data_IF_181165732428
#
_entry.id   IF_181165732428
#
_cell.length_a   1.000
_cell.length_b   1.000
_cell.length_c   1.000
_cell.angle_alpha   90.00
_cell.angle_beta   90.00
_cell.angle_gamma   90.00
#
_symmetry.space_group_name_H-M   'P 1'
#
loop_
_entity.id
_entity.type
_entity.pdbx_description
1 polymer ?
#
# COMPACT_ATOMS: atom_id res chain seq x y z
N UNK A 1 23.97 -24.43 9.64
CA UNK A 1 22.76 -23.26 9.19
C UNK A 1 21.62 -23.41 8.32
N UNK A 2 20.49 -23.39 8.85
CA UNK A 2 19.64 -24.13 7.58
C UNK A 2 19.60 -22.61 6.72
N UNK A 3 19.48 -22.71 5.08
CA UNK A 3 19.58 -22.08 4.38
C UNK A 3 18.62 -20.83 3.91
N UNK A 4 18.52 -19.71 4.79
CA UNK A 4 17.53 -18.70 4.64
C UNK A 4 17.39 -17.96 3.49
N UNK A 5 17.56 -18.69 2.49
CA UNK A 5 17.76 -18.09 1.16
C UNK A 5 16.69 -18.28 0.11
N UNK A 6 15.63 -19.51 1.19
CA UNK A 6 13.90 -20.32 -0.14
C UNK A 6 12.81 -19.41 0.76
N UNK A 7 12.86 -18.55 2.15
CA UNK A 7 11.55 -18.67 2.33
C UNK A 7 11.46 -16.60 2.03
N UNK A 8 10.36 -16.30 1.13
CA UNK A 8 9.85 -15.20 1.06
C UNK A 8 9.42 -14.07 2.23
N UNK A 9 10.49 -13.16 1.94
CA UNK A 9 9.70 -11.87 3.52
C UNK A 9 8.29 -11.97 4.00
N UNK A 10 8.75 -12.46 4.86
CA UNK A 10 7.31 -12.13 5.56
C UNK A 10 7.34 -12.17 7.33
N UNK A 11 6.61 -11.69 7.77
CA UNK A 11 6.17 -10.91 9.60
C UNK A 11 5.02 -11.58 10.09
N UNK A 12 4.88 -12.50 10.54
CA UNK A 12 3.02 -13.32 10.91
C UNK A 12 2.90 -12.74 12.09
N UNK A 13 3.99 -12.33 13.12
CA UNK A 13 3.36 -11.46 14.30
C UNK A 13 2.93 -10.24 13.63
N UNK A 14 3.66 -9.46 12.75
CA UNK A 14 3.07 -8.07 12.52
C UNK A 14 1.79 -8.54 11.68
N UNK A 15 1.08 -9.09 10.91
CA UNK A 15 0.47 -9.29 10.51
C UNK A 15 -0.68 -9.61 11.45
N UNK A 16 -1.07 -10.63 12.02
CA UNK A 16 -1.46 -10.83 13.42
C UNK A 16 -2.06 -9.73 14.22
N UNK A 17 -0.82 -9.03 14.18
CA UNK A 17 -1.09 -7.91 15.33
C UNK A 17 -2.04 -6.46 14.38
N UNK A 18 -1.44 -6.31 13.17
CA UNK A 18 -2.32 -5.46 12.72
C UNK A 18 -3.63 -6.09 11.79
N UNK A 19 -4.23 -7.12 11.85
CA UNK A 19 -5.18 -7.85 11.94
C UNK A 19 -6.16 -7.61 12.96
N UNK A 20 -5.60 -7.91 14.03
CA UNK A 20 -6.14 -7.46 15.14
C UNK A 20 -6.59 -6.05 15.63
N UNK A 21 -5.52 -5.45 15.26
CA UNK A 21 -5.87 -3.85 15.30
C UNK A 21 -6.84 -3.75 14.69
N UNK A 22 -7.34 -3.65 13.40
CA UNK A 22 -7.88 -3.53 12.48
C UNK A 22 -9.04 -4.01 12.78
N UNK A 23 -9.39 -5.24 13.34
CA UNK A 23 -10.40 -5.94 13.85
C UNK A 23 -11.08 -5.43 15.62
N UNK A 24 -10.45 -4.82 16.04
CA UNK A 24 -10.80 -4.22 17.65
C UNK A 24 -11.22 -2.45 17.05
N UNK A 25 -10.07 -1.75 16.47
CA UNK A 25 -10.55 -0.35 15.88
C UNK A 25 -10.97 0.46 13.94
N UNK A 26 -12.39 0.66 14.29
CA UNK A 26 -12.65 1.01 13.19
C UNK A 26 -12.09 2.41 12.61
N UNK A 27 -11.20 3.30 13.34
CA UNK A 27 -10.41 4.11 12.83
C UNK A 27 -9.25 3.86 12.19
N UNK A 28 -8.97 2.64 12.84
CA UNK A 28 -7.37 1.88 12.07
C UNK A 28 -7.98 1.53 10.64
N UNK A 29 -8.96 0.80 11.18
CA UNK A 29 -9.73 0.07 9.87
C UNK A 29 -9.78 1.60 8.10
N UNK A 30 -10.52 2.58 8.74
CA UNK A 30 -10.67 3.44 8.17
C UNK A 30 -9.24 4.38 7.16
N UNK A 31 -8.20 4.67 8.30
CA UNK A 31 -6.66 4.77 7.72
C UNK A 31 -5.78 4.04 7.17
N UNK A 32 -6.46 2.50 7.10
CA UNK A 32 -5.26 1.69 6.23
C UNK A 32 -5.91 1.23 5.34
N UNK A 33 -7.25 1.14 5.28
CA UNK A 33 -8.16 0.59 3.93
C UNK A 33 -7.98 1.04 2.31
N UNK A 34 -7.39 1.82 2.44
CA UNK A 34 -7.33 2.65 0.93
C UNK A 34 -5.37 2.49 0.51
N UNK A 35 -4.78 1.87 1.32
CA UNK A 35 -3.19 1.84 1.35
C UNK A 35 -3.17 0.35 1.17
N UNK A 36 -3.84 -1.17 2.22
CA UNK A 36 -4.02 -2.54 2.11
C UNK A 36 -4.90 -3.20 1.38
N UNK A 37 -3.98 -4.50 1.19
CA UNK A 37 -4.84 -5.00 0.36
C UNK A 37 -4.52 -6.57 0.62
N UNK A 38 -5.43 -7.94 0.34
CA UNK A 38 -5.47 -9.19 0.69
C UNK A 38 -4.12 -9.65 0.59
N UNK A 39 -3.51 -8.98 -0.86
CA UNK A 39 -1.95 -9.75 -1.52
C UNK A 39 -1.22 -9.04 -0.52
N UNK A 40 -1.66 -8.00 0.16
CA UNK A 40 -0.02 -7.60 1.09
C UNK A 40 0.31 -8.55 2.53
N UNK A 41 -0.51 -9.38 2.76
CA UNK A 41 -0.41 -11.28 3.48
C UNK A 41 0.48 -11.66 3.15
N UNK A 42 1.41 -12.40 3.74
CA UNK A 42 1.78 -13.48 3.63
C UNK A 42 0.73 -15.38 3.10
N UNK A 43 0.30 -14.43 4.82
CA UNK A 43 -0.46 -15.76 5.81
C UNK A 43 -1.68 -16.13 4.30
N UNK A 44 -2.37 -17.26 4.15
CA UNK A 44 -3.55 -17.50 3.27
C UNK A 44 -4.75 -16.94 4.25
N UNK A 45 -4.53 -17.27 5.39
CA UNK A 45 -5.45 -17.14 6.87
C UNK A 45 -5.84 -15.60 6.95
N UNK A 46 -4.82 -14.78 6.31
CA UNK A 46 -4.54 -13.77 6.64
C UNK A 46 -5.59 -12.66 5.40
N UNK A 47 -4.51 -13.55 4.00
CA UNK A 47 -5.67 -12.77 2.80
C UNK A 47 -6.79 -13.17 3.11
N UNK A 48 -7.69 -14.22 3.85
CA UNK A 48 -8.97 -14.61 3.59
C UNK A 48 -9.12 -13.46 4.27
N UNK A 49 -9.23 -13.07 5.71
CA UNK A 49 -9.47 -12.24 6.67
C UNK A 49 -9.94 -10.93 6.24
N UNK A 50 -8.48 -10.23 5.66
CA UNK A 50 -8.41 -8.99 5.40
C UNK A 50 -9.42 -8.78 4.28
N UNK A 51 -9.04 -10.01 2.90
CA UNK A 51 -10.33 -10.25 1.77
C UNK A 51 -12.31 -9.68 2.53
N UNK A 52 -12.41 -10.52 3.59
CA UNK A 52 -13.99 -10.22 4.36
C UNK A 52 -14.03 -9.34 4.87
N UNK A 53 -13.15 -8.30 5.41
CA UNK A 53 -12.57 -6.96 6.13
C UNK A 53 -12.87 -6.30 4.73
N UNK A 54 -12.50 -6.08 3.89
CA UNK A 54 -12.19 -5.09 2.99
C UNK A 54 -14.04 -5.35 2.31
N UNK A 55 -14.66 -6.85 1.95
CA UNK A 55 -15.68 -6.87 1.37
C UNK A 55 -17.02 -6.46 2.42
N UNK A 56 -16.63 -6.41 3.77
CA UNK A 56 -17.89 -6.11 4.63
C UNK A 56 -18.08 -4.68 4.75
N UNK A 57 -16.61 -3.75 4.35
CA UNK A 57 -16.38 -2.33 4.96
C UNK A 57 -16.84 -1.82 3.41
N UNK A 58 -16.98 -1.94 2.31
CA UNK A 58 -17.17 -1.63 0.79
C UNK A 58 -18.95 -1.97 0.93
N UNK A 59 -19.25 -2.68 1.63
CA UNK A 59 -21.16 -2.71 1.62
C UNK A 59 -21.46 -1.53 2.85
N UNK A 60 -20.12 -0.91 3.70
CA UNK A 60 -20.82 -0.25 4.55
C UNK A 60 -21.58 -0.73 5.86
N UNK A 61 -21.13 -2.06 6.05
CA UNK A 61 -21.73 -2.90 7.55
C UNK A 61 -20.29 -2.38 8.00
N UNK A 62 -21.38 -2.63 9.37
CA UNK A 62 -20.05 -2.81 10.42
C UNK A 62 -19.28 -3.52 10.52
N UNK A 63 -17.73 -3.29 11.10
CA UNK A 63 -16.66 -4.47 10.17
C UNK A 63 -16.51 -5.32 12.01
N UNK A 64 -17.46 -6.30 12.46
CA UNK A 64 -16.95 -6.99 13.69
C UNK A 64 -17.22 -8.10 13.50
N UNK A 65 -16.84 -9.23 14.48
CA UNK A 65 -16.54 -10.57 14.63
C UNK A 65 -17.83 -11.07 13.74
N UNK A 66 -18.85 -10.53 13.99
CA UNK A 66 -20.12 -11.74 13.58
C UNK A 66 -20.16 -11.35 12.29
N UNK A 67 -20.12 -10.03 11.53
CA UNK A 67 -20.32 -9.92 9.99
C UNK A 67 -18.98 -10.42 9.11
N UNK A 68 -17.88 -9.98 9.79
CA UNK A 68 -16.73 -11.01 8.88
C UNK A 68 -16.88 -12.79 9.30
N UNK A 69 -17.09 -13.48 10.10
CA UNK A 69 -17.62 -14.38 10.33
C UNK A 69 -18.24 -15.03 9.15
N UNK A 70 -19.85 -14.34 9.04
CA UNK A 70 -20.93 -14.42 8.14
C UNK A 70 -20.59 -14.35 6.79
N UNK A 71 -19.49 -13.70 6.60
CA UNK A 71 -18.90 -12.79 5.54
C UNK A 71 -18.00 -14.52 5.18
N UNK A 72 -16.84 -14.84 5.45
CA UNK A 72 -16.12 -16.30 5.45
C UNK A 72 -16.85 -17.26 5.23
N UNK A 73 -17.96 -17.54 6.28
CA UNK A 73 -18.96 -18.57 5.91
C UNK A 73 -19.40 -18.35 4.52
N UNK A 74 -20.66 -17.65 4.29
CA UNK A 74 -20.66 -17.35 3.27
C UNK A 74 -19.90 -17.93 1.54
N UNK A 75 -18.37 -17.26 2.03
CA UNK A 75 -17.67 -17.98 1.33
C UNK A 75 -16.92 -18.77 1.27
N UNK A 76 -17.41 -19.80 2.22
CA UNK A 76 -16.90 -21.17 2.12
C UNK A 76 -15.22 -20.65 2.30
N UNK A 77 -14.67 -19.75 3.35
CA UNK A 77 -13.20 -19.46 4.02
C UNK A 77 -12.92 -19.50 4.86
N UNK A 78 -14.70 -19.41 5.90
CA UNK A 78 -14.19 -19.79 7.21
C UNK A 78 -13.13 -20.57 7.78
N UNK A 79 -13.47 -21.90 7.82
CA UNK A 79 -11.96 -22.97 8.17
C UNK A 79 -10.83 -22.79 7.51
N UNK A 80 -10.98 -22.49 6.21
CA UNK A 80 -9.04 -21.85 5.92
C UNK A 80 -8.74 -20.63 6.05
N UNK A 81 -9.37 -19.64 7.07
CA UNK A 81 -9.55 -18.43 8.03
C UNK A 81 -9.03 -18.51 9.12
N UNK A 82 -8.86 -20.01 9.65
CA UNK A 82 -8.56 -20.33 11.17
C UNK A 82 -9.92 -20.26 11.86
N UNK A 83 -10.56 -20.76 11.27
CA UNK A 83 -11.71 -20.59 12.22
C UNK A 83 -12.42 -19.45 13.14
N UNK A 84 -13.63 -19.44 13.67
CA UNK A 84 -14.19 -18.47 14.99
C UNK A 84 -12.81 -17.90 16.14
N UNK A 85 -12.35 -19.30 16.21
CA UNK A 85 -11.27 -19.07 17.22
C UNK A 85 -10.17 -18.44 16.91
N UNK A 86 -9.54 -18.45 15.98
CA UNK A 86 -8.65 -17.65 15.41
C UNK A 86 -8.49 -16.32 15.28
N UNK A 87 -10.13 -15.97 14.27
CA UNK A 87 -10.48 -14.27 14.34
C UNK A 87 -10.01 -14.01 15.66
N UNK A 88 -11.14 -14.64 16.89
CA UNK A 88 -11.21 -14.18 18.18
C UNK A 88 -10.07 -13.78 18.62
N UNK A 89 -8.72 -14.88 18.37
CA UNK A 89 -7.46 -14.56 19.08
C UNK A 89 -6.79 -13.50 18.36
N UNK A 90 -7.12 -13.18 17.34
CA UNK A 90 -6.60 -11.87 16.84
C UNK A 90 -6.93 -10.29 17.52
N UNK A 91 -7.66 -11.05 17.85
CA UNK A 91 -9.16 -9.76 18.54
C UNK A 91 -8.13 -9.56 19.86
N UNK A 92 -7.45 -10.60 20.80
CA UNK A 92 -6.89 -10.21 21.61
C UNK A 92 -5.43 -9.72 22.07
N UNK A 93 -4.86 -9.49 21.01
CA UNK A 93 -3.73 -9.29 20.75
C UNK A 93 -3.24 -7.93 20.72
N UNK A 94 -2.00 -7.00 21.09
CA UNK A 94 -2.53 -5.81 22.19
C UNK A 94 -2.63 -4.40 21.20
N UNK A 95 -3.26 -3.60 22.09
CA UNK A 95 -2.93 -2.07 21.58
C UNK A 95 -3.10 -1.79 20.50
N UNK A 96 -4.33 -0.86 19.64
CA UNK A 96 -4.79 -0.33 18.41
C UNK A 96 -2.98 1.24 18.55
N UNK A 97 -2.90 1.46 19.52
CA UNK A 97 -1.40 2.49 19.06
C UNK A 97 -0.63 2.12 18.26
N UNK A 98 -0.21 1.12 18.09
CA UNK A 98 1.47 0.65 17.65
C UNK A 98 1.01 0.41 16.05
N UNK A 99 -0.33 0.40 15.39
CA UNK A 99 -0.70 -0.14 14.37
C UNK A 99 0.29 0.34 12.55
N UNK A 100 0.37 1.21 13.19
CA UNK A 100 1.34 1.68 12.00
C UNK A 100 2.84 1.06 12.07
N UNK A 101 3.52 0.64 12.72
CA UNK A 101 4.20 -0.05 13.06
C UNK A 101 4.52 -1.44 12.05
N UNK A 102 3.17 -2.18 12.58
CA UNK A 102 2.69 -3.48 11.64
C UNK A 102 2.65 -3.35 10.97
N UNK A 103 1.64 -2.04 10.52
CA UNK A 103 1.38 -1.71 8.86
C UNK A 103 2.57 -1.47 7.90
N UNK A 104 3.93 -0.89 8.73
CA UNK A 104 5.00 -0.39 7.76
C UNK A 104 6.01 -1.66 7.57
N UNK A 105 5.68 -2.78 8.53
CA UNK A 105 6.34 -3.91 8.56
C UNK A 105 5.87 -4.96 6.87
N UNK A 106 4.35 -5.16 7.09
CA UNK A 106 3.36 -6.00 6.31
C UNK A 106 3.79 -5.19 5.03
N UNK A 107 3.97 -3.60 5.30
CA UNK A 107 3.80 -3.46 3.52
C UNK A 107 5.75 -3.69 3.44
N UNK A 108 6.23 -3.20 3.81
CA UNK A 108 7.80 -3.57 3.65
C UNK A 108 7.88 -4.92 2.97
N UNK A 109 7.69 -6.00 3.91
CA UNK A 109 7.79 -7.44 3.25
C UNK A 109 6.70 -7.79 1.84
N UNK A 110 5.34 -7.08 2.00
CA UNK A 110 5.00 -6.97 0.93
C UNK A 110 5.53 -6.35 -0.46
N UNK A 111 6.09 -5.63 -0.48
CA UNK A 111 6.86 -4.76 -1.55
C UNK A 111 8.29 -6.25 -2.51
N UNK A 112 8.72 -5.75 -0.76
CA UNK A 112 10.13 -7.37 -1.03
C UNK A 112 9.73 -8.20 -1.75
N UNK A 113 8.14 -9.11 -1.30
CA UNK A 113 8.08 -10.05 -2.36
C UNK A 113 7.49 -9.92 -3.42
N UNK A 114 6.98 -8.57 -3.64
CA UNK A 114 6.28 -8.33 -5.46
C UNK A 114 7.75 -8.21 -5.54
N UNK A 115 8.54 -7.50 -5.62
CA UNK A 115 10.08 -7.60 -6.04
C UNK A 115 10.96 -8.39 -6.16
N UNK A 116 10.97 -9.43 -5.68
CA UNK A 116 11.21 -10.80 -6.13
C UNK A 116 10.34 -11.52 -6.89
N UNK A 117 8.93 -11.42 -6.64
CA UNK A 117 8.19 -12.17 -8.03
C UNK A 117 8.37 -11.24 -9.27
N UNK A 118 8.51 -10.08 -9.26
CA UNK A 118 9.23 -9.38 -10.66
C UNK A 118 10.56 -9.57 -11.16
N UNK A 119 11.19 -10.22 -10.31
CA UNK A 119 12.84 -10.09 -11.10
C UNK A 119 12.75 -11.58 -11.66
N UNK A 120 11.88 -12.64 -11.11
CA UNK A 120 12.10 -13.86 -11.21
C UNK A 120 11.38 -14.01 -12.99
N UNK A 121 9.96 -12.87 -12.79
CA UNK A 121 9.68 -12.75 -14.32
C UNK A 121 10.57 -12.02 -15.19
N UNK A 122 11.48 -11.34 -14.96
CA UNK A 122 12.22 -10.25 -15.60
C UNK A 122 13.36 -11.92 -15.93
N UNK A 123 13.82 -12.41 -15.24
CA UNK A 123 14.79 -13.07 -15.54
C UNK A 123 13.92 -14.21 -16.47
N UNK A 124 13.00 -14.73 -16.55
CA UNK A 124 12.13 -16.07 -17.46
C UNK A 124 11.99 -15.21 -18.46
N UNK A 125 11.45 -13.89 -18.74
CA UNK A 125 11.54 -13.05 -20.04
C UNK A 125 12.53 -13.08 -20.96
N UNK A 126 13.82 -12.47 -20.30
CA UNK A 126 15.00 -12.41 -20.72
C UNK A 126 15.51 -13.43 -21.26
N UNK A 127 15.52 -14.64 -20.98
CA UNK A 127 15.91 -16.08 -21.17
C UNK A 127 15.02 -16.84 -22.44
N UNK A 128 13.80 -16.03 -22.52
CA UNK A 128 12.99 -16.34 -23.31
C UNK A 128 12.78 -15.39 -24.88
N UNK A 129 12.91 -14.35 -24.89
CA UNK A 129 12.59 -13.23 -25.47
C UNK A 129 13.95 -13.01 -26.52
N UNK A 130 13.85 -13.01 -27.70
CA UNK A 130 15.03 -12.87 -28.64
C UNK A 130 15.27 -11.35 -28.74
N UNK A 131 14.80 -10.66 -28.16
CA UNK A 131 14.95 -9.16 -28.42
C UNK A 131 15.00 -8.63 -26.97
N UNK A 132 16.41 -7.89 -26.71
CA UNK A 132 17.03 -7.41 -25.39
C UNK A 132 16.34 -6.39 -25.32
N UNK A 133 15.87 -5.06 -26.02
CA UNK A 133 15.09 -3.91 -25.35
C UNK A 133 13.57 -4.54 -25.15
N UNK A 134 13.03 -4.92 -25.88
CA UNK A 134 11.69 -5.90 -25.06
C UNK A 134 11.42 -6.14 -24.00
N UNK A 135 12.56 -6.99 -23.45
CA UNK A 135 13.27 -7.66 -22.12
C UNK A 135 13.42 -6.20 -21.20
N UNK A 136 14.30 -5.32 -21.93
CA UNK A 136 14.24 -3.86 -20.58
C UNK A 136 12.86 -3.10 -20.65
N UNK A 137 12.24 -2.75 -21.68
CA UNK A 137 10.80 -2.24 -21.29
C UNK A 137 9.85 -3.44 -20.55
N UNK A 138 9.87 -4.54 -20.54
CA UNK A 138 9.00 -5.12 -19.99
C UNK A 138 9.28 -4.92 -18.49
N UNK A 139 10.87 -5.22 -18.31
CA UNK A 139 11.41 -4.90 -16.95
C UNK A 139 11.11 -4.01 -16.00
N UNK A 140 11.02 -2.68 -16.86
CA UNK A 140 11.02 -1.15 -16.35
C UNK A 140 9.49 -1.16 -16.16
N UNK A 141 8.84 -1.60 -17.08
CA UNK A 141 6.94 -1.77 -16.80
C UNK A 141 6.75 -2.62 -15.03
N UNK A 142 7.27 -2.97 -15.21
CA UNK A 142 7.24 -4.28 -13.76
C UNK A 142 7.73 -3.93 -12.24
N UNK A 143 8.84 -3.13 -12.56
CA UNK A 143 9.49 -1.99 -11.45
C UNK A 143 8.29 -0.49 -10.93
N UNK A 144 8.01 -0.32 -12.04
CA UNK A 144 7.09 0.87 -12.23
C UNK A 144 5.87 0.55 -11.38
N UNK A 145 4.92 -0.14 -12.11
CA UNK A 145 4.20 -1.02 -11.25
C UNK A 145 3.74 -1.19 -10.10
N UNK A 146 4.95 -1.84 -9.51
CA UNK A 146 5.60 -1.93 -8.07
C UNK A 146 5.89 -0.57 -7.41
N UNK A 147 6.40 0.73 -8.01
CA UNK A 147 6.70 2.00 -7.50
C UNK A 147 5.55 2.49 -7.30
N UNK A 148 4.80 2.70 -8.47
CA UNK A 148 3.37 2.94 -7.82
C UNK A 148 2.35 2.77 -7.05
N UNK A 149 2.62 1.48 -6.55
CA UNK A 149 1.74 0.44 -5.77
C UNK A 149 2.58 1.25 -4.57
N UNK A 150 3.80 1.85 -4.31
CA UNK A 150 4.82 1.76 -2.96
C UNK A 150 4.49 3.26 -2.91
N UNK A 151 4.08 4.06 -3.96
CA UNK A 151 3.76 6.07 -3.56
C UNK A 151 2.46 6.06 -3.54
N UNK A 152 1.66 5.03 -2.81
CA UNK A 152 0.26 4.80 -2.29
C UNK A 152 0.82 4.90 -0.74
N UNK A 153 2.13 5.15 0.06
CA UNK A 153 2.27 4.96 1.11
C UNK A 153 2.44 6.47 1.45
N UNK A 154 2.99 7.38 0.88
CA UNK A 154 3.12 8.69 1.32
C UNK A 154 2.27 9.76 0.84
N UNK A 155 0.51 9.51 1.12
CA UNK A 155 0.21 10.60 1.57
C UNK A 155 -0.15 10.93 2.68
N UNK A 156 0.86 10.66 3.76
CA UNK A 156 1.11 10.93 5.23
C UNK A 156 2.65 11.84 4.89
N UNK A 157 3.43 12.03 3.75
CA UNK A 157 4.60 12.66 3.71
C UNK A 157 3.87 14.02 2.67
N UNK A 158 2.79 14.12 2.25
CA UNK A 158 2.21 15.59 1.14
C UNK A 158 1.29 16.10 2.60
N UNK A 159 0.95 15.70 4.25
CA UNK A 159 0.14 16.21 5.26
C UNK A 159 1.33 17.41 5.99
N UNK A 160 2.66 16.52 6.10
CA UNK A 160 3.90 17.12 6.67
C UNK A 160 4.93 17.70 5.65
N UNK A 161 4.57 17.22 4.11
CA UNK A 161 5.91 17.79 3.26
C UNK A 161 5.89 19.02 3.15
N UNK A 162 7.18 19.23 2.64
CA UNK A 162 7.42 20.52 1.85
C UNK A 162 6.51 21.14 0.83
N UNK A 163 5.82 19.93 0.39
CA UNK A 163 5.07 20.07 -0.67
C UNK A 163 3.96 21.32 -0.46
N UNK A 164 2.94 20.75 0.68
CA UNK A 164 2.05 22.27 1.42
C UNK A 164 2.83 23.56 1.31
N UNK A 165 4.14 23.82 2.04
CA UNK A 165 5.01 24.58 2.35
C UNK A 165 5.38 25.17 1.32
N UNK A 166 5.51 24.33 0.05
CA UNK A 166 6.26 24.97 -1.13
C UNK A 166 5.11 25.97 -1.84
N UNK A 167 4.01 25.15 -1.84
CA UNK A 167 2.69 25.37 -2.89
C UNK A 167 2.05 26.68 -1.95
N UNK A 168 2.57 27.17 -0.29
CA UNK A 168 1.84 28.44 0.53
C UNK A 168 3.09 28.95 -0.04
N UNK A 169 4.61 28.90 0.23
CA UNK A 169 5.35 29.86 -0.13
C UNK A 169 4.96 30.54 -1.93
N UNK A 170 4.93 29.34 -2.39
CA UNK A 170 5.06 29.96 -3.92
C UNK A 170 3.67 31.04 -3.96
N UNK A 171 2.59 30.86 -3.13
CA UNK A 171 1.32 31.46 -3.41
C UNK A 171 1.68 32.85 -2.49
N UNK A 172 2.06 32.53 -1.81
CA UNK A 172 2.94 34.82 -0.86
C UNK A 172 4.26 34.85 -1.88
N UNK A 173 5.08 34.13 -2.56
CA UNK A 173 5.86 35.16 -3.31
C UNK A 173 4.66 35.72 -4.77
N UNK A 174 3.92 34.94 -5.12
CA UNK A 174 2.81 35.52 -6.23
C UNK A 174 2.10 36.89 -5.55
N UNK A 175 1.76 36.12 -4.44
CA UNK A 175 0.93 37.56 -3.64
C UNK A 175 1.99 39.20 -3.37
N UNK A 176 2.82 38.88 -2.88
CA UNK A 176 3.82 39.71 -2.96
C UNK A 176 4.38 40.46 -4.24
N UNK A 177 4.80 39.47 -5.11
CA UNK A 177 5.50 39.89 -6.88
C UNK A 177 3.90 39.59 -7.48
N UNK A 178 3.17 41.09 -8.18
CA UNK A 178 2.50 41.06 -8.78
C UNK A 178 2.61 40.61 -10.80
N UNK A 179 3.89 40.93 -10.34
CA UNK A 179 4.78 40.03 -11.82
C UNK A 179 5.52 38.89 -12.13
N UNK A 180 5.16 38.43 -10.95
CA UNK A 180 5.59 37.22 -10.57
C UNK A 180 5.63 36.10 -11.90
N UNK A 181 6.04 35.61 -12.60
CA UNK A 181 5.47 34.30 -13.67
C UNK A 181 4.93 32.98 -12.81
N UNK A 182 3.90 32.46 -13.31
CA UNK A 182 2.90 31.77 -12.70
C UNK A 182 3.50 30.30 -12.90
N UNK A 183 4.45 30.20 -14.61
CA UNK A 183 5.03 29.19 -14.97
C UNK A 183 6.32 28.83 -15.08
N UNK A 184 6.59 27.52 -15.99
CA UNK A 184 8.47 28.25 -16.32
C UNK A 184 8.73 29.09 -17.67
N UNK A 185 9.21 29.72 -16.94
CA UNK A 185 10.24 30.69 -18.28
C UNK A 185 10.57 30.47 -19.33
N UNK A 186 10.07 30.62 -20.18
CA UNK A 186 10.41 30.75 -21.81
C UNK A 186 11.84 31.05 -22.81
N UNK A 187 12.05 31.98 -21.60
CA UNK A 187 13.38 33.02 -21.39
C UNK A 187 13.04 34.23 -22.84
N UNK A 188 12.13 34.38 -23.37
CA UNK A 188 11.06 35.36 -24.18
C UNK A 188 10.01 35.65 -23.16
N UNK A 189 10.49 37.93 -23.33
CA UNK A 189 9.60 38.43 -22.26
C UNK A 189 8.42 38.13 -22.68
N UNK A 190 7.63 38.40 -24.13
CA UNK A 190 6.86 38.78 -24.77
C UNK A 190 5.76 37.51 -24.57
N UNK A 191 6.34 36.49 -24.38
CA UNK A 191 5.89 35.03 -24.77
C UNK A 191 5.10 34.80 -23.15
N UNK A 192 6.50 34.90 -22.08
CA UNK A 192 5.85 35.08 -20.57
C UNK A 192 4.83 35.93 -20.08
N UNK A 193 4.65 36.91 -20.75
CA UNK A 193 3.43 37.78 -20.44
C UNK A 193 2.46 37.48 -21.16
N UNK A 194 2.35 36.68 -22.04
CA UNK A 194 1.23 36.31 -23.08
C UNK A 194 0.87 34.64 -22.25
N UNK A 195 1.40 34.06 -21.71
CA UNK A 195 0.84 32.93 -21.55
C UNK A 195 1.46 32.91 -19.72
N UNK A 196 1.48 33.76 -18.91
CA UNK A 196 2.24 33.74 -17.52
C UNK A 196 3.33 32.81 -17.61
N UNK A 197 4.18 32.57 -17.81
CA UNK A 197 5.23 31.62 -17.82
C UNK A 197 4.90 30.68 -18.86
#
# INVERSE_FOLDING_TARGET
MPDKTNVLPNNLEAEQSLLGCILIDNEVLSEVVDKLSDEDFFQESHRLIMSAILKVFNQRKPTDLVTITDSLEKDGNLEKAGGIEYITRLMEIPSAANYRSYFDIVKRDSVNRELIRASRRIIENSMSSGDGMQSVQYAEKLIYDISKKGDSYTMDDIRESTVVNDVIDRFESISRDKDALRGVPTGFPFLNNLTNG
#
